data_IF_670551911132
#
_entry.id   IF_670551911132
#
_cell.length_a   1.000
_cell.length_b   1.000
_cell.length_c   1.000
_cell.angle_alpha   90.00
_cell.angle_beta   90.00
_cell.angle_gamma   90.00
#
_symmetry.space_group_name_H-M   'P 1'
#
loop_
_entity.id
_entity.type
_entity.pdbx_description
1 polymer ?
#
# COMPACT_ATOMS: atom_id res chain seq x y z
N UNK A 1 -7.91 29.03 -55.90
CA UNK A 1 -7.79 27.81 -55.54
C UNK A 1 -5.90 27.20 -54.74
N UNK A 2 -5.62 27.13 -53.55
CA UNK A 2 -4.30 26.68 -53.20
C UNK A 2 -4.00 26.45 -51.83
N UNK A 3 -4.39 25.05 -51.17
CA UNK A 3 -4.43 24.74 -50.15
C UNK A 3 -3.20 24.31 -50.06
N UNK A 4 -2.32 25.01 -49.85
CA UNK A 4 -1.38 24.77 -48.50
C UNK A 4 -1.47 25.14 -46.96
N UNK A 5 -2.38 24.85 -46.31
CA UNK A 5 -2.18 24.61 -45.18
C UNK A 5 -1.32 23.47 -44.28
N UNK A 6 -0.19 24.34 -44.18
CA UNK A 6 0.50 23.71 -43.11
C UNK A 6 0.50 22.89 -42.39
N UNK A 7 0.85 21.37 -43.20
CA UNK A 7 1.26 20.06 -42.64
C UNK A 7 1.89 19.82 -41.27
N UNK A 8 2.70 20.68 -41.23
CA UNK A 8 4.12 20.93 -40.24
C UNK A 8 3.04 21.10 -38.75
N UNK A 9 1.87 22.27 -39.13
CA UNK A 9 1.93 22.81 -37.85
C UNK A 9 0.54 21.62 -36.94
N UNK A 10 -0.01 21.07 -37.57
CA UNK A 10 -0.89 19.69 -37.19
C UNK A 10 -0.05 18.84 -36.64
N UNK A 11 1.28 18.17 -37.10
CA UNK A 11 2.23 17.40 -36.65
C UNK A 11 2.73 17.94 -35.52
N UNK A 12 2.90 19.35 -34.83
CA UNK A 12 3.38 19.46 -34.19
C UNK A 12 2.17 19.35 -32.48
N UNK A 13 0.81 19.78 -32.73
CA UNK A 13 -0.13 19.42 -32.06
C UNK A 13 -0.54 18.13 -31.17
N UNK A 14 -0.08 17.15 -32.51
CA UNK A 14 -0.10 15.36 -31.83
C UNK A 14 0.81 15.31 -30.88
N UNK A 15 1.92 15.64 -30.89
CA UNK A 15 3.00 15.20 -29.84
C UNK A 15 2.88 15.72 -28.67
N UNK A 16 2.15 16.84 -28.73
CA UNK A 16 1.88 17.04 -26.92
C UNK A 16 1.11 16.66 -26.51
N UNK A 17 0.04 16.29 -27.24
CA UNK A 17 -1.27 15.41 -26.26
C UNK A 17 -0.93 14.16 -25.59
N UNK A 18 0.39 13.26 -26.59
CA UNK A 18 0.57 11.94 -26.33
C UNK A 18 1.70 11.73 -25.37
N UNK A 19 2.29 12.94 -25.12
CA UNK A 19 3.24 12.85 -23.87
C UNK A 19 2.92 12.79 -22.58
N UNK A 20 1.37 12.92 -22.34
CA UNK A 20 1.02 12.79 -20.52
C UNK A 20 0.45 11.39 -20.47
N UNK A 21 -0.10 10.78 -22.05
CA UNK A 21 -0.41 9.65 -21.35
C UNK A 21 0.42 8.77 -21.37
N UNK A 22 1.49 8.22 -22.44
CA UNK A 22 2.56 7.37 -21.92
C UNK A 22 3.06 8.17 -20.55
N UNK A 23 3.26 8.65 -19.94
CA UNK A 23 3.48 9.02 -18.52
C UNK A 23 2.87 8.27 -17.64
N UNK A 24 1.70 8.11 -17.70
CA UNK A 24 0.64 7.60 -16.55
C UNK A 24 0.36 6.30 -16.64
N UNK A 25 1.03 5.42 -18.00
CA UNK A 25 1.33 4.02 -18.19
C UNK A 25 2.17 3.05 -17.15
N UNK A 26 3.03 3.74 -16.50
CA UNK A 26 3.59 3.53 -15.84
C UNK A 26 3.67 3.67 -14.06
N UNK A 27 2.31 4.13 -14.00
CA UNK A 27 2.14 4.71 -12.49
C UNK A 27 0.49 4.59 -11.76
N UNK A 28 0.04 3.51 -12.62
CA UNK A 28 -1.46 3.18 -12.68
C UNK A 28 -1.52 1.98 -11.49
N UNK A 29 -2.03 2.42 -9.99
CA UNK A 29 -2.47 1.22 -9.26
C UNK A 29 -1.56 1.49 -7.73
N UNK A 30 -2.05 2.73 -7.44
CA UNK A 30 -2.20 2.72 -5.95
C UNK A 30 -2.72 4.18 -4.71
N UNK A 31 -4.15 3.98 -5.54
CA UNK A 31 -4.98 4.90 -4.71
C UNK A 31 -5.49 3.55 -3.40
N UNK A 32 -4.48 3.39 -3.02
CA UNK A 32 -5.02 2.64 -1.62
C UNK A 32 -5.25 4.16 -0.50
N UNK A 33 -6.69 4.17 -0.39
CA UNK A 33 -7.42 4.90 0.87
C UNK A 33 -5.88 5.05 1.76
N UNK A 34 -5.45 6.28 2.03
CA UNK A 34 -4.69 6.37 3.55
C UNK A 34 -5.66 5.89 4.76
N UNK A 35 -5.86 4.64 4.94
CA UNK A 35 -6.38 4.15 6.51
C UNK A 35 -5.03 4.53 6.84
N UNK A 36 -4.91 5.61 7.80
CA UNK A 36 -3.84 5.32 8.89
C UNK A 36 -2.88 4.22 9.00
N UNK A 37 -2.09 4.15 9.41
CA UNK A 37 -1.86 2.94 9.60
C UNK A 37 -2.23 2.36 11.36
N UNK A 38 -3.59 1.79 11.02
CA UNK A 38 -4.02 0.67 11.82
C UNK A 38 -2.76 0.26 13.33
N UNK A 39 -2.54 0.97 14.04
CA UNK A 39 -1.07 0.98 14.98
C UNK A 39 -1.13 -0.63 15.07
N UNK A 40 0.10 -0.90 14.77
CA UNK A 40 0.38 -2.62 14.95
C UNK A 40 0.02 -3.20 16.78
N UNK A 41 -0.64 -3.22 16.72
CA UNK A 41 -1.54 -3.62 18.36
C UNK A 41 -2.47 -3.09 18.72
N UNK A 42 -3.38 -2.75 17.85
CA UNK A 42 -4.59 -2.63 18.29
C UNK A 42 -5.28 -3.82 18.38
N UNK A 43 -5.35 -4.08 19.37
CA UNK A 43 -6.34 -4.73 20.41
C UNK A 43 -7.75 -4.97 20.39
N UNK A 44 -7.93 -5.99 20.17
CA UNK A 44 -9.83 -6.13 19.72
C UNK A 44 -10.00 -5.56 21.66
N UNK A 45 -10.80 -4.38 21.84
CA UNK A 45 -11.22 -3.93 23.06
C UNK A 45 -12.59 -4.26 23.81
N UNK A 46 -12.80 -5.39 22.99
CA UNK A 46 -13.79 -6.45 23.90
C UNK A 46 -13.40 -7.80 23.49
N UNK A 47 -12.19 -8.02 23.59
CA UNK A 47 -11.92 -9.36 23.29
C UNK A 47 -11.00 -10.37 24.62
N UNK A 48 -11.44 -11.17 24.85
CA UNK A 48 -11.11 -11.43 26.12
C UNK A 48 -9.00 -12.03 25.62
N UNK A 49 -7.99 -11.37 26.87
CA UNK A 49 -6.72 -11.71 26.64
C UNK A 49 -6.26 -13.16 26.84
N UNK A 50 -5.96 -13.40 26.01
CA UNK A 50 -4.70 -15.36 26.86
C UNK A 50 -4.39 -15.06 27.63
N UNK A 51 -3.53 -16.63 28.02
CA UNK A 51 -2.97 -16.82 29.18
C UNK A 51 -1.40 -15.83 29.41
N UNK A 52 -1.26 -15.31 28.18
CA UNK A 52 -0.03 -14.19 27.94
C UNK A 52 -0.51 -13.20 27.69
N UNK A 53 -0.05 -11.92 28.73
CA UNK A 53 0.01 -10.37 28.70
C UNK A 53 0.40 -9.88 27.23
N UNK A 54 1.40 -10.45 27.20
CA UNK A 54 2.06 -9.62 26.01
C UNK A 54 3.04 -10.57 24.96
N UNK A 55 2.71 -10.77 23.53
CA UNK A 55 3.35 -11.56 22.41
C UNK A 55 4.48 -10.48 22.23
N UNK A 56 5.78 -10.79 21.52
CA UNK A 56 6.80 -10.00 20.94
C UNK A 56 6.61 -11.12 19.65
N UNK A 57 6.40 -10.48 18.45
CA UNK A 57 6.77 -10.77 17.64
C UNK A 57 8.07 -10.07 16.09
N UNK A 58 9.01 -11.53 16.25
CA UNK A 58 9.96 -11.07 15.72
C UNK A 58 9.80 -11.34 14.13
N UNK A 59 10.43 -10.46 13.19
CA UNK A 59 10.51 -10.43 11.80
C UNK A 59 11.32 -9.83 11.68
N UNK A 60 11.94 -10.49 9.89
CA UNK A 60 12.96 -9.30 9.13
C UNK A 60 12.09 -8.36 7.97
N UNK A 61 12.01 -7.24 7.92
CA UNK A 61 11.27 -6.56 6.79
C UNK A 61 11.53 -6.34 5.15
N UNK A 62 11.67 -8.23 4.92
CA UNK A 62 11.31 -9.16 3.78
C UNK A 62 10.42 -10.19 3.56
N UNK A 63 10.48 -10.21 1.96
CA UNK A 63 9.35 -10.95 0.78
C UNK A 63 9.03 -12.62 2.04
N UNK A 64 10.51 -13.46 2.34
CA UNK A 64 10.52 -14.32 2.84
C UNK A 64 9.46 -14.33 4.13
N UNK A 65 9.70 -12.83 5.04
CA UNK A 65 8.58 -12.72 6.10
C UNK A 65 7.35 -12.29 5.68
N UNK A 66 6.89 -12.11 4.63
CA UNK A 66 5.56 -11.11 4.20
C UNK A 66 4.47 -11.36 5.11
N UNK A 67 3.99 -12.99 5.65
CA UNK A 67 3.17 -13.30 6.15
C UNK A 67 3.44 -12.34 7.77
N UNK A 68 4.01 -12.42 8.57
CA UNK A 68 3.99 -11.38 9.55
C UNK A 68 3.82 -10.41 8.97
N UNK A 69 4.41 -9.37 8.56
CA UNK A 69 4.20 -7.83 7.62
C UNK A 69 2.61 -7.99 7.52
N UNK A 70 2.20 -8.90 6.60
CA UNK A 70 1.17 -9.04 6.65
C UNK A 70 -0.72 -9.18 7.51
N UNK A 71 0.28 -10.06 8.29
CA UNK A 71 -0.53 -10.48 9.28
C UNK A 71 -0.43 -8.87 10.56
N UNK A 72 0.01 -8.21 10.95
CA UNK A 72 0.54 -7.35 11.70
C UNK A 72 -0.36 -6.00 11.07
N UNK A 73 -0.22 -5.93 9.75
CA UNK A 73 -0.82 -4.56 9.05
C UNK A 73 -2.40 -4.84 8.87
N UNK A 74 -2.83 -6.29 8.61
CA UNK A 74 -3.89 -6.28 8.33
C UNK A 74 -4.91 -6.78 9.47
N UNK A 75 -4.11 -6.51 10.66
CA UNK A 75 -4.56 -7.20 12.47
C UNK A 75 -5.14 -8.62 12.17
N UNK A 76 -4.50 -9.25 10.86
CA UNK A 76 -4.98 -11.06 11.65
C UNK A 76 -4.50 -11.43 12.53
N UNK A 77 -2.98 -10.99 13.11
CA UNK A 77 -2.66 -11.66 14.36
C UNK A 77 -3.34 -11.01 15.39
N UNK A 78 -3.61 -9.95 15.21
CA UNK A 78 -4.42 -8.95 16.53
C UNK A 78 -5.32 -10.08 16.67
N UNK A 79 -6.65 -9.92 15.86
CA UNK A 79 -7.81 -10.76 15.93
C UNK A 79 -7.46 -12.52 16.78
N UNK A 80 -6.49 -13.19 16.10
CA UNK A 80 -6.23 -14.47 17.13
C UNK A 80 -6.02 -14.29 18.25
N UNK A 81 -5.17 -13.15 18.73
CA UNK A 81 -4.99 -12.77 20.17
C UNK A 81 -5.56 -11.83 20.73
N UNK A 82 -6.66 -11.65 20.31
CA UNK A 82 -7.46 -10.52 20.85
C UNK A 82 -6.93 -9.74 21.87
N UNK A 83 -7.28 -9.46 23.37
CA UNK A 83 -6.67 -8.25 24.10
C UNK A 83 -5.14 -8.71 24.27
N UNK A 84 -4.76 -9.01 23.80
CA UNK A 84 -3.34 -9.75 24.46
C UNK A 84 -2.69 -9.10 23.42
N UNK A 85 -1.49 -8.48 23.67
CA UNK A 85 -0.68 -7.11 24.02
C UNK A 85 0.16 -7.32 22.64
N UNK A 86 0.45 -6.89 21.32
CA UNK A 86 1.65 -7.34 20.35
C UNK A 86 2.43 -6.35 21.04
N UNK A 87 3.90 -6.64 20.17
CA UNK A 87 5.28 -5.89 20.19
C UNK A 87 6.08 -6.67 19.61
N UNK A 88 5.71 -5.91 18.20
CA UNK A 88 6.45 -5.83 16.58
C UNK A 88 8.05 -5.91 17.13
N UNK A 89 9.05 -6.59 16.62
CA UNK A 89 10.53 -6.01 16.72
C UNK A 89 11.24 -6.80 15.71
N UNK A 90 11.51 -6.20 14.89
CA UNK A 90 12.34 -5.70 13.44
C UNK A 90 14.21 -6.03 13.85
N UNK A 91 14.30 -7.46 12.83
CA UNK A 91 15.78 -7.72 12.79
C UNK A 91 16.63 -7.30 11.46
#
# INVERSE_FOLDING_TARGET
MSAARSLTALRAIAVTAALPLLLTACGYGSEAKKEEPKAAGATAEDAKKLSASEVRIGYFPNLTHATALVGLQEGLIAKELGATQIKPQTF
#
